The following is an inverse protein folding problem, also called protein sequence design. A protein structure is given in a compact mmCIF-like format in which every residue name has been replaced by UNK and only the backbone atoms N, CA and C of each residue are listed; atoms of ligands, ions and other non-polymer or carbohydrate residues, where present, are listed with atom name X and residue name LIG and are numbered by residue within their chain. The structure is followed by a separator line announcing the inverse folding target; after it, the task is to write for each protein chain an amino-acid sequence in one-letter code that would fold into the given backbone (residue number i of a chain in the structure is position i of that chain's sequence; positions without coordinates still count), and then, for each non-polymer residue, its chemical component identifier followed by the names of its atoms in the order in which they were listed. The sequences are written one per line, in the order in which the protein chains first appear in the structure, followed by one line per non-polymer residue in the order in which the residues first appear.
data_IF_611019153789
#
_entry.id   IF_611019153789
#
_cell.length_a   1.000
_cell.length_b   1.000
_cell.length_c   1.000
_cell.angle_alpha   90.00
_cell.angle_beta   90.00
_cell.angle_gamma   90.00
#
_symmetry.space_group_name_H-M   'P 1'
#
loop_
_entity.id
_entity.type
_entity.pdbx_description
1 polymer ?
#
# COMPACT_ATOMS: atom_id res chain seq x y z
N UNK A 1 21.56 29.48 -3.83
CA UNK A 1 22.83 29.37 -2.66
C UNK A 1 21.76 28.18 -1.58
N UNK A 2 21.86 27.19 -1.33
CA UNK A 2 21.19 26.35 -0.05
C UNK A 2 22.00 26.33 1.28
N UNK A 3 21.45 26.54 2.15
CA UNK A 3 21.94 26.48 3.82
C UNK A 3 21.30 25.33 4.02
N UNK A 4 22.11 24.76 5.10
CA UNK A 4 21.62 23.70 5.79
C UNK A 4 22.26 23.75 6.93
N UNK A 5 21.45 24.02 8.09
CA UNK A 5 21.89 24.35 9.55
C UNK A 5 21.04 22.95 10.60
N UNK A 6 21.59 22.35 11.45
CA UNK A 6 20.78 21.11 12.43
C UNK A 6 20.74 21.95 13.71
N UNK A 7 19.89 21.16 14.37
CA UNK A 7 20.44 22.24 16.14
C UNK A 7 21.54 22.01 16.45
N UNK A 8 22.55 21.03 16.32
CA UNK A 8 23.69 20.96 17.15
C UNK A 8 24.51 22.26 16.39
N UNK A 9 24.40 22.76 15.52
CA UNK A 9 24.94 24.31 14.84
C UNK A 9 24.22 25.25 15.83
N UNK A 10 23.71 25.25 16.71
CA UNK A 10 23.44 26.72 17.31
C UNK A 10 23.73 26.22 18.78
N UNK A 11 24.53 27.30 18.84
CA UNK A 11 25.04 27.08 20.47
C UNK A 11 24.62 27.63 21.36
N UNK A 12 23.36 28.19 21.19
CA UNK A 12 22.22 28.21 22.19
C UNK A 12 21.76 27.60 22.91
N UNK A 13 21.74 26.10 22.20
CA UNK A 13 21.14 24.91 22.54
C UNK A 13 22.00 23.69 23.14
N UNK A 14 21.94 23.17 24.56
CA UNK A 14 22.54 22.48 25.00
C UNK A 14 22.29 21.14 24.56
N UNK A 15 23.54 20.44 23.82
CA UNK A 15 23.72 19.15 23.30
C UNK A 15 23.31 17.95 23.70
N UNK A 16 23.39 18.06 25.06
CA UNK A 16 22.63 17.19 25.96
C UNK A 16 21.55 17.01 26.04
N UNK A 17 20.78 17.84 25.29
CA UNK A 17 19.19 18.11 25.92
C UNK A 17 18.55 17.60 24.39
N UNK A 18 19.52 18.16 23.09
CA UNK A 18 19.87 17.15 21.62
C UNK A 18 19.42 15.74 22.06
N UNK A 19 20.65 15.25 22.81
CA UNK A 19 20.53 13.78 22.49
C UNK A 19 19.50 12.92 23.71
N UNK A 20 18.78 13.65 24.34
CA UNK A 20 17.66 13.22 25.62
C UNK A 20 16.58 13.48 24.11
N UNK A 21 16.30 14.54 23.27
CA UNK A 21 15.40 14.48 22.68
C UNK A 21 15.45 13.11 21.05
N UNK A 22 16.70 12.75 21.05
CA UNK A 22 16.74 11.64 19.88
C UNK A 22 16.77 10.42 20.71
N UNK A 23 16.65 10.35 22.01
CA UNK A 23 16.72 9.04 22.73
C UNK A 23 15.20 9.24 23.08
N UNK A 24 14.02 9.96 22.56
CA UNK A 24 12.85 9.89 23.26
C UNK A 24 11.74 9.89 22.13
N UNK A 25 12.20 10.34 20.66
CA UNK A 25 11.48 10.25 19.87
C UNK A 25 11.90 9.39 18.54
N UNK A 26 11.25 9.32 17.77
CA UNK A 26 11.47 8.46 16.29
C UNK A 26 12.15 8.86 15.92
N UNK A 27 13.56 8.32 14.93
CA UNK A 27 14.34 8.54 14.28
C UNK A 27 14.05 9.66 13.29
N UNK A 28 12.95 9.59 12.64
CA UNK A 28 12.30 10.54 11.69
C UNK A 28 11.83 11.72 11.89
N UNK A 29 11.27 11.71 12.94
CA UNK A 29 10.85 13.13 13.89
C UNK A 29 12.03 14.39 14.36
N UNK A 30 13.01 13.21 15.27
CA UNK A 30 14.81 13.84 15.08
C UNK A 30 15.24 14.14 14.16
N UNK A 31 15.36 13.35 12.89
CA UNK A 31 16.12 14.60 11.66
C UNK A 31 15.23 15.25 11.23
N UNK A 32 13.69 15.46 11.09
CA UNK A 32 12.92 16.98 10.70
C UNK A 32 13.04 17.80 11.62
N UNK A 33 12.94 17.32 12.73
CA UNK A 33 13.27 18.69 13.64
C UNK A 33 14.14 19.11 14.36
N UNK A 34 15.67 18.32 14.05
CA UNK A 34 16.71 18.81 14.96
C UNK A 34 17.78 19.07 14.13
N UNK A 35 17.84 18.08 12.60
CA UNK A 35 18.86 17.71 12.07
C UNK A 35 18.54 18.84 10.57
N UNK A 36 17.20 19.77 10.25
CA UNK A 36 16.48 20.30 9.07
C UNK A 36 16.29 19.26 8.19
N UNK A 37 16.21 17.52 8.51
CA UNK A 37 15.97 16.63 6.86
C UNK A 37 14.61 17.46 5.77
N UNK A 38 14.60 17.16 5.26
CA UNK A 38 13.46 17.73 4.67
C UNK A 38 12.66 16.49 3.69
N UNK A 39 13.51 15.03 4.31
CA UNK A 39 12.50 13.96 4.18
C UNK A 39 11.03 13.72 3.65
N UNK A 40 10.75 13.09 3.20
CA UNK A 40 9.41 13.19 2.78
C UNK A 40 8.35 11.99 4.28
N UNK A 41 7.28 12.28 4.55
CA UNK A 41 6.59 11.65 5.09
C UNK A 41 6.47 10.34 4.68
N UNK A 42 6.80 9.05 5.29
CA UNK A 42 6.63 8.20 4.80
C UNK A 42 7.94 7.67 4.31
N UNK A 43 9.24 8.36 3.87
CA UNK A 43 10.01 7.60 3.51
C UNK A 43 11.06 6.71 4.65
N UNK A 44 10.32 6.75 5.34
CA UNK A 44 11.07 5.87 6.85
C UNK A 44 10.54 4.71 6.69
N UNK A 45 9.10 4.43 6.59
CA UNK A 45 8.03 3.33 6.52
C UNK A 45 8.91 2.15 5.77
N UNK A 46 9.29 2.33 4.87
CA UNK A 46 10.22 1.29 3.83
C UNK A 46 11.06 2.00 3.33
N UNK A 47 12.21 1.60 4.21
CA UNK A 47 13.94 1.76 3.60
C UNK A 47 14.01 0.65 2.84
N UNK A 48 14.57 1.32 1.28
CA UNK A 48 14.92 0.88 -0.26
C UNK A 48 16.13 -0.75 0.36
N UNK A 49 16.69 -0.19 1.73
CA UNK A 49 17.93 -1.65 2.26
C UNK A 49 16.76 -2.92 2.17
N UNK A 50 15.62 -2.93 2.38
CA UNK A 50 14.62 -3.62 3.00
C UNK A 50 14.01 -4.60 1.48
N UNK A 51 14.12 -3.96 0.80
CA UNK A 51 13.47 -4.52 -0.73
C UNK A 51 14.70 -5.72 -1.07
N UNK A 52 14.12 -6.56 -1.38
CA UNK A 52 15.21 -7.79 -1.55
C UNK A 52 14.62 -8.13 -2.83
N UNK A 53 15.59 -8.30 -3.85
CA UNK A 53 15.00 -9.05 -5.31
C UNK A 53 15.69 -10.73 -5.66
N UNK A 54 14.89 -11.26 -6.17
CA UNK A 54 15.16 -12.77 -5.91
C UNK A 54 13.73 -13.25 -7.33
N UNK A 55 14.46 -14.58 -7.41
CA UNK A 55 13.46 -15.54 -8.04
C UNK A 55 12.22 -15.75 -7.43
N UNK A 56 11.25 -16.04 -8.37
CA UNK A 56 9.89 -16.55 -7.75
C UNK A 56 10.22 -18.14 -7.67
N UNK A 57 10.22 -18.19 -6.34
CA UNK A 57 9.85 -19.45 -5.55
C UNK A 57 9.14 -20.99 -6.87
N UNK A 58 9.74 -21.74 -7.05
CA UNK A 58 8.67 -22.96 -7.89
C UNK A 58 7.70 -23.24 -6.92
N UNK A 59 7.82 -23.78 -6.00
CA UNK A 59 6.66 -23.83 -4.93
C UNK A 59 5.65 -23.17 -4.03
N UNK A 60 4.29 -22.98 -4.15
CA UNK A 60 3.85 -22.26 -3.29
C UNK A 60 2.82 -22.09 -3.81
N UNK A 61 1.56 -21.00 -2.82
CA UNK A 61 0.32 -20.78 -3.14
C UNK A 61 0.25 -19.49 -3.48
N UNK A 62 -0.51 -19.29 -4.71
CA UNK A 62 -0.68 -17.73 -5.06
C UNK A 62 -2.06 -17.03 -3.85
N UNK A 63 -1.54 -15.68 -3.59
CA UNK A 63 -2.88 -15.10 -2.50
C UNK A 63 -2.58 -13.48 -3.56
N UNK A 64 -4.05 -13.12 -3.83
CA UNK A 64 -4.07 -11.81 -4.07
C UNK A 64 -4.55 -10.53 -3.43
N UNK A 65 -4.01 -9.71 -2.98
CA UNK A 65 -4.78 -8.48 -2.21
C UNK A 65 -5.57 -7.63 -3.09
N UNK A 66 -6.03 -6.96 -3.04
CA UNK A 66 -6.84 -5.74 -3.80
C UNK A 66 -6.76 -4.07 -2.51
N UNK A 67 -6.47 -3.25 -3.22
CA UNK A 67 -6.64 -1.76 -2.54
C UNK A 67 -7.29 -1.37 -3.81
N UNK A 68 -8.71 -0.99 -3.25
CA UNK A 68 -9.37 -0.40 -4.44
C UNK A 68 -9.31 1.09 -4.16
N UNK A 69 -9.13 1.80 -5.72
CA UNK A 69 -9.38 3.33 -4.83
C UNK A 69 -11.04 3.86 -4.75
N UNK A 70 -11.13 4.66 -4.18
CA UNK A 70 -12.91 5.00 -4.53
C UNK A 70 -12.98 5.50 -6.04
N UNK A 71 -14.42 4.83 -6.31
CA UNK A 71 -15.06 5.29 -7.19
C UNK A 71 -15.59 6.39 -7.31
N UNK A 72 -14.97 7.85 -7.71
CA UNK A 72 -16.05 8.66 -7.91
C UNK A 72 -16.01 8.95 -9.01
N UNK A 73 -17.86 9.32 -9.16
CA UNK A 73 -18.23 9.44 -10.43
C UNK A 73 -17.42 10.33 -11.29
N UNK A 74 -17.24 9.76 -12.68
CA UNK A 74 -16.87 10.18 -13.61
C UNK A 74 -17.39 11.72 -14.16
N UNK A 75 -18.08 11.41 -13.58
CA UNK A 75 -19.24 13.23 -14.13
C UNK A 75 -19.64 14.13 -12.97
N UNK A 76 -18.60 13.88 -11.79
CA UNK A 76 -18.53 15.50 -11.27
C UNK A 76 -17.22 16.27 -11.57
N UNK A 77 -17.47 17.47 -11.92
CA UNK A 77 -17.05 18.69 -12.49
C UNK A 77 -15.35 18.07 -11.45
N UNK A 78 -14.23 17.99 -12.03
CA UNK A 78 -12.98 18.13 -11.45
C UNK A 78 -12.79 18.85 -10.72
N UNK A 79 -12.76 19.26 -9.40
CA UNK A 79 -12.52 20.23 -8.49
C UNK A 79 -10.51 19.86 -8.76
N UNK A 80 -9.74 21.02 -8.55
CA UNK A 80 -8.75 21.13 -9.32
C UNK A 80 -7.86 20.57 -8.35
N UNK A 81 -7.78 19.73 -7.04
CA UNK A 81 -7.24 19.11 -6.03
C UNK A 81 -7.03 17.69 -5.05
N UNK A 82 -8.03 17.46 -6.15
CA UNK A 82 -8.35 15.60 -5.92
C UNK A 82 -7.22 15.17 -6.54
N UNK A 83 -5.95 14.70 -5.49
CA UNK A 83 -5.35 13.20 -5.40
C UNK A 83 -6.52 12.06 -5.47
N UNK A 84 -6.83 11.57 -6.70
CA UNK A 84 -7.07 10.64 -6.93
C UNK A 84 -6.22 9.14 -6.58
N UNK A 85 -6.23 8.09 -5.69
CA UNK A 85 -5.81 7.07 -5.59
C UNK A 85 -5.81 6.23 -6.43
N UNK A 86 -4.18 5.35 -6.85
CA UNK A 86 -4.40 4.17 -7.85
C UNK A 86 -5.37 3.17 -7.33
N UNK A 87 -5.86 1.70 -7.37
CA UNK A 87 -6.38 1.00 -7.60
C UNK A 87 -4.95 0.19 -7.70
N UNK A 88 -4.75 -1.07 -6.67
CA UNK A 88 -3.65 -1.88 -6.34
C UNK A 88 -4.22 -3.46 -6.87
N UNK A 89 -3.56 -4.41 -7.27
CA UNK A 89 -3.86 -5.50 -7.72
C UNK A 89 -2.51 -6.32 -7.35
N UNK A 90 -1.68 -6.97 -5.64
CA UNK A 90 -0.80 -7.63 -5.57
C UNK A 90 -1.07 -9.18 -5.38
N UNK A 91 0.09 -9.67 -6.39
CA UNK A 91 -0.26 -10.83 -6.47
C UNK A 91 1.39 -11.61 -5.65
N UNK A 92 1.18 -12.55 -4.49
CA UNK A 92 1.92 -12.70 -3.75
C UNK A 92 2.09 -14.36 -3.65
N UNK A 93 3.35 -14.88 -4.00
CA UNK A 93 3.28 -16.47 -3.78
C UNK A 93 3.84 -16.86 -2.60
N UNK A 94 3.28 -17.45 -1.62
CA UNK A 94 3.71 -17.71 0.14
C UNK A 94 4.05 -19.38 -0.11
N UNK A 95 4.88 -19.39 0.54
CA UNK A 95 5.37 -21.14 0.95
C UNK A 95 6.08 -20.98 2.06
N UNK A 96 6.76 -22.09 2.95
CA UNK A 96 6.69 -22.49 4.28
C UNK A 96 8.46 -21.49 4.17
N UNK A 97 9.41 -20.64 3.59
CA UNK A 97 10.39 -19.62 3.36
C UNK A 97 9.94 -18.30 3.53
N UNK A 98 8.56 -18.40 2.94
CA UNK A 98 7.89 -16.90 3.26
C UNK A 98 6.95 -16.38 1.95
N UNK A 99 7.41 -15.18 1.66
CA UNK A 99 6.41 -13.87 0.72
C UNK A 99 7.07 -14.06 0.06
N UNK A 100 6.75 -14.44 -1.89
CA UNK A 100 7.33 -13.79 -2.55
C UNK A 100 6.24 -12.62 -3.61
N UNK A 101 6.45 -11.13 -3.83
CA UNK A 101 5.69 -10.61 -4.53
C UNK A 101 5.53 -10.91 -6.09
N UNK A 102 4.85 -11.63 -6.63
CA UNK A 102 5.13 -12.06 -7.72
C UNK A 102 5.02 -10.94 -8.99
N UNK A 103 3.47 -10.30 -8.39
CA UNK A 103 3.51 -9.09 -10.08
C UNK A 103 2.62 -7.83 -8.70
N UNK A 104 2.53 -6.92 -9.47
CA UNK A 104 1.63 -5.80 -8.93
C UNK A 104 1.11 -5.33 -10.39
N UNK A 105 0.08 -4.87 -10.13
CA UNK A 105 -0.74 -4.23 -11.41
C UNK A 105 -1.63 -3.14 -10.65
N UNK A 106 -1.60 -1.60 -11.09
CA UNK A 106 -1.85 -0.53 -10.45
C UNK A 106 -2.26 0.16 -11.34
N UNK A 107 -3.13 0.95 -11.33
CA UNK A 107 -3.98 2.19 -12.01
C UNK A 107 -5.00 2.63 -11.76
N UNK A 108 -5.62 3.45 -12.28
CA UNK A 108 -6.61 4.27 -12.40
C UNK A 108 -7.78 3.48 -13.59
N UNK A 109 -8.70 2.85 -12.71
CA UNK A 109 -10.06 2.09 -13.32
C UNK A 109 -11.12 2.64 -13.35
N UNK A 110 -11.87 2.50 -14.17
CA UNK A 110 -13.30 2.26 -13.67
C UNK A 110 -13.66 0.99 -13.41
N UNK A 111 -14.93 0.70 -12.48
CA UNK A 111 -15.40 -0.12 -12.00
C UNK A 111 -15.44 -1.04 -12.80
N UNK A 112 -15.94 -1.11 -13.78
CA UNK A 112 -15.67 -2.67 -15.23
C UNK A 112 -14.40 -3.10 -14.99
N UNK A 113 -13.59 -2.27 -15.51
CA UNK A 113 -12.43 -2.27 -15.90
C UNK A 113 -11.84 -3.01 -14.66
N UNK A 114 -11.85 -2.79 -13.24
CA UNK A 114 -10.92 -2.99 -12.22
C UNK A 114 -11.70 -4.34 -11.90
N UNK A 115 -13.08 -4.50 -11.71
CA UNK A 115 -13.39 -6.10 -11.96
C UNK A 115 -12.82 -7.11 -13.00
N UNK A 116 -12.40 -6.40 -13.97
CA UNK A 116 -11.95 -6.94 -15.45
C UNK A 116 -10.43 -7.36 -14.88
N UNK A 117 -9.88 -6.38 -14.41
CA UNK A 117 -8.35 -7.27 -14.09
C UNK A 117 -8.25 -7.77 -12.78
N UNK A 118 -8.94 -7.70 -11.82
CA UNK A 118 -9.00 -8.88 -11.21
C UNK A 118 -9.60 -10.35 -11.27
N UNK A 119 -10.39 -10.34 -12.04
CA UNK A 119 -10.81 -11.38 -13.09
C UNK A 119 -9.38 -12.02 -13.44
N UNK A 120 -8.83 -11.23 -14.45
CA UNK A 120 -7.70 -11.18 -15.27
C UNK A 120 -6.22 -11.67 -14.69
N UNK A 121 -6.43 -11.05 -13.22
CA UNK A 121 -5.69 -11.85 -11.94
C UNK A 121 -5.92 -13.03 -11.76
N UNK A 122 -7.01 -13.83 -11.38
CA UNK A 122 -7.50 -14.85 -10.98
C UNK A 122 -7.26 -15.55 -11.88
N UNK A 123 -7.61 -15.29 -12.98
CA UNK A 123 -7.10 -16.64 -13.92
C UNK A 123 -5.95 -16.90 -14.20
N UNK A 124 -5.12 -16.00 -14.58
CA UNK A 124 -3.31 -16.02 -14.31
C UNK A 124 -2.80 -16.91 -13.63
N UNK A 125 -3.31 -16.34 -12.04
CA UNK A 125 -2.40 -17.01 -11.16
C UNK A 125 -3.73 -18.34 -10.11
N UNK A 126 -4.31 -18.09 -10.45
CA UNK A 126 -5.04 -19.30 -9.77
C UNK A 126 -5.16 -19.31 -8.26
N UNK A 127 -5.29 -18.07 -8.01
CA UNK A 127 -4.92 -18.04 -6.29
C UNK A 127 -5.83 -18.46 -5.44
N UNK A 128 -5.20 -18.76 -4.20
CA UNK A 128 -6.18 -19.61 -3.11
C UNK A 128 -7.58 -19.08 -2.68
N UNK A 129 -7.40 -17.66 -2.26
CA UNK A 129 -8.07 -16.58 -2.27
C UNK A 129 -7.40 -14.74 -2.69
N UNK A 130 -9.06 -14.40 -2.85
CA UNK A 130 -8.78 -12.69 -2.87
C UNK A 130 -8.86 -12.06 -1.77
N UNK A 131 -8.21 -11.43 -1.09
CA UNK A 131 -8.59 -10.28 -0.10
C UNK A 131 -8.85 -8.88 -1.12
N UNK A 132 -10.24 -8.32 -0.55
CA UNK A 132 -10.32 -7.02 -0.67
C UNK A 132 -10.80 -6.29 0.14
N UNK A 133 -10.26 -5.19 0.56
CA UNK A 133 -10.26 -4.09 1.59
C UNK A 133 -11.89 -3.99 1.82
N UNK A 134 -12.38 -4.22 2.81
CA UNK A 134 -13.92 -3.49 3.12
C UNK A 134 -14.08 -2.47 3.08
N UNK A 135 -15.39 -1.77 2.26
CA UNK A 135 -15.74 -0.40 1.83
C UNK A 135 -16.96 -0.13 0.78
N UNK A 136 -17.16 0.68 0.65
CA UNK A 136 -17.48 1.15 -0.63
C UNK A 136 -17.29 0.46 -1.72
N UNK A 137 -16.33 0.85 -1.65
CA UNK A 137 -15.83 0.80 -3.35
C UNK A 137 -15.74 -1.14 -3.61
N UNK A 138 -15.52 -2.09 -2.48
CA UNK A 138 -15.69 -3.26 -2.74
C UNK A 138 -17.49 -3.41 -2.93
N UNK A 139 -18.15 -3.11 -2.50
CA UNK A 139 -19.43 -3.10 -2.95
C UNK A 139 -19.55 -2.72 -4.08
N UNK A 140 -19.10 -1.80 -4.06
CA UNK A 140 -19.23 -1.49 -5.98
C UNK A 140 -18.81 -2.56 -6.94
N UNK A 141 -17.34 -2.89 -6.76
CA UNK A 141 -16.54 -3.95 -7.41
C UNK A 141 -17.03 -5.45 -7.59
N UNK A 142 -18.13 -5.87 -6.34
CA UNK A 142 -18.94 -7.15 -6.22
C UNK A 142 -19.65 -7.16 -7.62
N UNK A 143 -20.50 -6.53 -7.36
CA UNK A 143 -21.80 -6.73 -8.39
C UNK A 143 -21.07 -7.09 -9.93
N UNK A 144 -19.93 -6.65 -11.07
CA UNK A 144 -19.51 -6.62 -11.98
C UNK A 144 -18.56 -7.63 -12.45
N UNK A 145 -18.14 -8.58 -10.79
CA UNK A 145 -16.92 -8.72 -10.57
C UNK A 145 -18.12 -10.07 -10.78
N UNK A 146 -19.01 -10.51 -9.66
CA UNK A 146 -19.75 -11.82 -9.52
C UNK A 146 -20.33 -12.01 -11.24
N UNK A 147 -20.71 -10.89 -11.62
CA UNK A 147 -21.19 -11.09 -13.66
C UNK A 147 -20.24 -11.93 -14.51
N UNK A 148 -18.47 -11.39 -13.94
CA UNK A 148 -17.69 -12.05 -14.94
C UNK A 148 -17.70 -13.50 -14.35
N UNK A 149 -17.42 -14.02 -13.05
CA UNK A 149 -17.33 -15.72 -12.62
C UNK A 149 -18.35 -15.93 -12.81
N UNK A 150 -19.90 -15.54 -13.01
CA UNK A 150 -21.08 -16.82 -13.96
C UNK A 150 -20.99 -16.39 -15.62
N UNK A 151 -20.24 -15.64 -16.28
CA UNK A 151 -20.21 -16.04 -17.88
C UNK A 151 -19.13 -16.48 -18.16
N UNK A 152 -18.40 -17.10 -17.30
CA UNK A 152 -16.98 -17.55 -17.78
C UNK A 152 -16.52 -18.70 -16.59
N UNK A 153 -17.89 -19.09 -15.54
CA UNK A 153 -17.99 -20.12 -15.30
C UNK A 153 -16.63 -20.48 -14.42
N UNK A 154 -16.07 -19.16 -13.49
CA UNK A 154 -14.87 -19.20 -12.65
C UNK A 154 -15.23 -18.97 -11.56
N UNK A 155 -15.22 -19.52 -10.57
CA UNK A 155 -15.66 -18.89 -9.19
C UNK A 155 -14.54 -19.09 -7.76
N UNK A 156 -13.95 -17.82 -7.31
CA UNK A 156 -12.90 -17.94 -6.60
C UNK A 156 -13.33 -17.30 -5.52
N UNK A 157 -12.79 -17.75 -4.03
CA UNK A 157 -12.75 -16.92 -2.53
C UNK A 157 -12.17 -15.78 -2.97
N UNK A 158 -13.75 -14.80 -2.13
CA UNK A 158 -12.94 -13.62 -1.70
C UNK A 158 -13.00 -13.95 -0.46
N UNK A 159 -12.03 -13.07 0.32
CA UNK A 159 -12.19 -12.46 1.41
C UNK A 159 -12.40 -11.27 1.67
N UNK A 160 -13.03 -11.01 3.08
CA UNK A 160 -13.37 -9.62 3.34
C UNK A 160 -12.17 -9.07 4.09
N UNK A 161 -11.19 -8.07 3.91
CA UNK A 161 -9.50 -7.57 4.79
C UNK A 161 -10.74 -6.52 5.47
N UNK A 162 -10.08 -6.86 7.14
CA UNK A 162 -10.82 -5.92 7.64
C UNK A 162 -9.85 -5.03 8.57
N UNK A 163 -9.08 -3.65 8.62
CA UNK A 163 -7.98 -3.26 9.27
C UNK A 163 -8.50 -2.90 10.86
N UNK A 164 -9.64 -2.88 10.94
CA UNK A 164 -10.18 -2.48 12.54
C UNK A 164 -10.27 -0.79 12.39
N UNK A 165 -10.03 -0.11 13.44
CA UNK A 165 -10.05 1.59 13.67
C UNK A 165 -8.65 1.85 13.50
N UNK A 166 -7.46 1.18 13.27
CA UNK A 166 -5.99 1.57 13.02
C UNK A 166 -5.92 2.20 12.33
N UNK A 167 -4.82 3.49 12.55
CA UNK A 167 -4.98 4.58 11.30
C UNK A 167 -4.02 3.80 10.22
N UNK A 168 -3.55 4.14 8.66
CA UNK A 168 -3.08 3.43 7.72
C UNK A 168 -1.69 3.16 8.01
N UNK A 169 -1.13 4.44 8.34
CA UNK A 169 0.43 4.41 8.94
C UNK A 169 0.81 3.13 10.56
N UNK A 170 0.08 3.36 11.46
CA UNK A 170 -0.01 2.48 12.51
C UNK A 170 0.18 0.62 11.86
N UNK A 171 -0.69 0.32 10.73
CA UNK A 171 -0.80 -0.87 10.08
C UNK A 171 0.72 -1.26 9.65
N UNK A 172 0.81 0.12 8.76
CA UNK A 172 2.27 -0.36 7.77
C UNK A 172 3.52 -0.52 9.17
N UNK A 173 3.47 0.07 9.97
CA UNK A 173 4.74 -0.03 10.98
C UNK A 173 4.76 -1.47 12.25
N UNK A 174 3.63 -2.29 11.48
CA UNK A 174 3.76 -3.31 12.23
C UNK A 174 3.21 -4.74 11.83
N UNK A 175 3.55 -4.35 9.92
CA UNK A 175 3.99 -5.48 8.63
C UNK A 175 5.59 -6.04 9.23
#
# INVERSE_FOLDING_TARGET
KAWHFTSYDNSMLDSGEIDIAKKSMSSYAFRQEFMASFEARGSEMFKEEWVRFGESPEEGDYYIAVDLAGFEDVNKKRTKNTKLDDTAIAVAKVNENGWFVENIIYGRWGLDETATKIFQAVRDYRPVSVGIEKGIAKQAVMSPLSDLMKRYGTFFRIEELTHGNKKKTDRVMWA
#
